data_IF_444196909362
#
_entry.id   IF_444196909362
#
_cell.length_a   1.000
_cell.length_b   1.000
_cell.length_c   1.000
_cell.angle_alpha   90.00
_cell.angle_beta   90.00
_cell.angle_gamma   90.00
#
_symmetry.space_group_name_H-M   'P 1'
#
loop_
_entity.id
_entity.type
_entity.pdbx_description
1 polymer ?
#
# COMPACT_ATOMS: atom_id res chain seq x y z
N UNK A 1 -12.71 -16.61 22.38
CA UNK A 1 -14.02 -16.87 22.40
C UNK A 1 -14.54 -17.61 20.62
N UNK A 2 -14.13 -18.77 20.72
CA UNK A 2 -14.39 -19.74 19.53
C UNK A 2 -15.77 -19.76 18.66
N UNK A 3 -15.96 -19.11 17.30
CA UNK A 3 -17.29 -19.22 16.81
C UNK A 3 -17.81 -21.07 16.63
N UNK A 4 -18.25 -21.18 17.54
CA UNK A 4 -19.00 -22.55 17.15
C UNK A 4 -19.95 -22.51 16.03
N UNK A 5 -19.65 -22.66 14.73
CA UNK A 5 -20.48 -22.94 13.81
C UNK A 5 -20.78 -24.05 13.77
N UNK A 6 -21.85 -24.60 13.84
CA UNK A 6 -22.66 -25.26 14.54
C UNK A 6 -22.41 -26.72 13.43
N UNK A 7 -21.65 -28.22 13.70
CA UNK A 7 -21.44 -29.22 13.02
C UNK A 7 -22.76 -29.91 13.00
N UNK A 8 -24.13 -29.97 13.10
CA UNK A 8 -24.68 -30.63 13.30
C UNK A 8 -25.93 -31.12 12.27
N UNK A 9 -25.85 -29.24 11.04
CA UNK A 9 -26.52 -29.47 9.83
C UNK A 9 -25.50 -29.89 8.93
N UNK A 10 -24.76 -30.11 9.14
CA UNK A 10 -24.13 -30.51 7.51
C UNK A 10 -23.67 -32.31 7.39
N UNK A 11 -24.29 -33.10 7.83
CA UNK A 11 -24.18 -34.29 8.32
C UNK A 11 -24.84 -35.25 6.60
N UNK A 12 -25.58 -34.51 5.73
CA UNK A 12 -26.26 -34.85 4.99
C UNK A 12 -26.11 -34.47 3.77
N UNK A 13 -25.33 -33.31 3.11
CA UNK A 13 -25.19 -32.48 2.05
C UNK A 13 -24.39 -33.09 1.04
N UNK A 14 -24.44 -33.33 0.06
CA UNK A 14 -23.55 -33.72 -0.76
C UNK A 14 -22.12 -32.45 -1.25
N UNK A 15 -21.29 -32.95 -1.83
CA UNK A 15 -20.18 -31.89 -1.42
C UNK A 15 -20.90 -30.86 -2.50
N UNK A 16 -21.30 -30.87 -3.32
CA UNK A 16 -21.95 -30.13 -4.67
C UNK A 16 -23.29 -29.63 -3.81
N UNK A 17 -24.20 -30.09 -3.24
CA UNK A 17 -25.11 -29.59 -2.73
C UNK A 17 -24.55 -28.05 -1.30
N UNK A 18 -24.03 -28.10 -0.69
CA UNK A 18 -22.93 -27.81 -0.13
C UNK A 18 -22.32 -26.43 -0.53
N UNK A 19 -21.52 -26.90 -1.76
CA UNK A 19 -20.77 -25.55 -2.62
C UNK A 19 -21.86 -24.55 -3.39
N UNK A 20 -23.15 -25.45 -4.13
CA UNK A 20 -24.35 -24.58 -4.59
C UNK A 20 -24.77 -23.45 -3.26
N UNK A 21 -25.05 -24.04 -1.99
CA UNK A 21 -25.05 -23.44 -0.75
C UNK A 21 -24.26 -21.83 -0.44
N UNK A 22 -23.55 -22.26 -0.50
CA UNK A 22 -22.38 -21.23 -0.01
C UNK A 22 -21.92 -20.69 -1.06
N UNK A 23 -22.04 -20.91 -2.44
CA UNK A 23 -21.74 -19.79 -3.73
C UNK A 23 -23.13 -19.16 -3.77
N UNK A 24 -23.96 -19.79 -3.22
CA UNK A 24 -25.11 -18.54 -3.07
C UNK A 24 -25.06 -17.37 -2.29
N UNK A 25 -24.55 -17.62 -0.79
CA UNK A 25 -24.39 -16.79 0.22
C UNK A 25 -23.56 -16.00 0.04
N UNK A 26 -22.05 -16.37 -0.92
CA UNK A 26 -20.93 -15.65 -1.50
C UNK A 26 -21.89 -14.54 -2.21
N UNK A 27 -22.47 -14.94 -3.53
CA UNK A 27 -23.27 -14.46 -4.18
C UNK A 27 -23.74 -12.75 -3.83
N UNK A 28 -24.73 -13.12 -2.42
CA UNK A 28 -25.60 -12.34 -1.85
C UNK A 28 -25.39 -11.23 -1.39
N UNK A 29 -23.85 -12.08 -0.56
CA UNK A 29 -23.36 -10.90 0.18
C UNK A 29 -22.40 -10.03 -0.72
N UNK A 30 -21.73 -10.23 -1.20
CA UNK A 30 -20.82 -9.57 -2.87
C UNK A 30 -21.92 -8.59 -3.46
N UNK A 31 -23.46 -8.94 -3.50
CA UNK A 31 -23.97 -7.87 -4.59
C UNK A 31 -24.38 -6.75 -3.17
N UNK A 32 -24.48 -7.52 -2.02
CA UNK A 32 -24.93 -6.07 -0.71
C UNK A 32 -23.69 -5.45 -0.85
N UNK A 33 -22.61 -5.99 -0.45
CA UNK A 33 -21.33 -5.24 -0.30
C UNK A 33 -21.01 -4.11 -1.25
N UNK A 34 -20.90 -4.76 -2.75
CA UNK A 34 -20.30 -4.25 -4.23
C UNK A 34 -21.62 -3.54 -4.91
N UNK A 35 -22.88 -3.56 -4.19
CA UNK A 35 -23.70 -2.39 -4.88
C UNK A 35 -23.40 -0.92 -4.92
N UNK A 36 -22.82 -0.48 -3.57
CA UNK A 36 -22.65 0.85 -2.89
C UNK A 36 -21.02 1.51 -3.27
N UNK A 37 -20.31 0.35 -4.02
CA UNK A 37 -18.79 0.48 -4.19
C UNK A 37 -18.81 0.21 -5.60
N UNK A 38 -19.67 -0.56 -6.63
CA UNK A 38 -19.08 -0.58 -8.36
C UNK A 38 -20.34 -0.51 -8.63
N UNK A 39 -21.67 -0.67 -8.00
CA UNK A 39 -22.78 -0.47 -8.97
C UNK A 39 -23.36 1.15 -9.11
N UNK A 40 -22.99 1.73 -7.76
CA UNK A 40 -23.50 3.43 -8.17
C UNK A 40 -21.83 3.71 -7.82
N UNK A 41 -21.63 4.94 -8.95
CA UNK A 41 -20.47 5.57 -8.90
C UNK A 41 -20.68 6.98 -9.01
N UNK A 42 -20.92 8.03 -8.16
CA UNK A 42 -20.22 9.62 -8.01
C UNK A 42 -19.19 9.75 -9.34
N UNK A 43 -19.88 10.66 -10.63
CA UNK A 43 -18.82 10.97 -11.48
C UNK A 43 -19.66 12.78 -11.35
N UNK A 44 -18.47 13.60 -11.93
CA UNK A 44 -19.18 14.87 -12.46
C UNK A 44 -18.85 15.07 -13.60
N UNK A 45 -20.02 15.88 -13.96
CA UNK A 45 -20.54 15.98 -15.79
C UNK A 45 -19.74 17.35 -16.11
N UNK A 46 -19.58 17.91 -17.13
CA UNK A 46 -18.97 18.52 -17.94
C UNK A 46 -19.77 20.34 -17.14
N UNK A 47 -20.88 19.81 -16.47
CA UNK A 47 -21.24 21.13 -15.44
C UNK A 47 -20.56 21.20 -14.33
N UNK A 48 -19.76 20.28 -13.69
CA UNK A 48 -19.28 20.10 -12.50
C UNK A 48 -20.42 19.95 -11.63
N UNK A 49 -21.70 19.37 -12.12
CA UNK A 49 -22.55 18.86 -11.14
C UNK A 49 -22.46 17.38 -11.20
N UNK A 50 -23.01 16.94 -9.39
CA UNK A 50 -22.50 15.60 -9.34
C UNK A 50 -23.66 14.70 -9.68
N UNK A 51 -23.01 13.66 -10.68
CA UNK A 51 -24.33 12.48 -11.40
C UNK A 51 -24.21 11.12 -10.86
N UNK A 52 -25.32 10.28 -10.86
CA UNK A 52 -24.82 9.11 -10.04
C UNK A 52 -24.84 8.24 -10.96
N UNK A 53 -23.67 7.63 -11.92
CA UNK A 53 -23.50 7.12 -13.09
C UNK A 53 -23.73 4.94 -12.11
N UNK A 54 -25.03 4.60 -12.90
CA UNK A 54 -25.11 3.04 -12.66
C UNK A 54 -24.17 2.00 -13.69
N UNK A 55 -23.51 1.06 -12.92
CA UNK A 55 -22.47 0.22 -13.14
C UNK A 55 -23.28 -0.98 -12.95
N UNK A 56 -24.64 -1.32 -13.24
CA UNK A 56 -25.12 -3.06 -13.07
C UNK A 56 -24.65 -3.64 -13.50
N UNK A 57 -24.19 -3.05 -15.24
CA UNK A 57 -23.29 -4.77 -15.60
C UNK A 57 -21.61 -4.87 -15.22
N UNK A 58 -20.85 -4.23 -14.60
CA UNK A 58 -19.86 -4.52 -13.77
C UNK A 58 -20.16 -5.00 -12.61
N UNK A 59 -21.16 -4.79 -11.36
CA UNK A 59 -22.01 -5.11 -10.84
C UNK A 59 -22.49 -6.97 -10.59
N UNK A 60 -22.64 -6.67 -12.06
CA UNK A 60 -23.10 -8.58 -12.31
C UNK A 60 -22.15 -9.48 -12.56
N UNK A 61 -21.09 -8.64 -13.34
CA UNK A 61 -19.90 -9.78 -13.49
C UNK A 61 -19.13 -10.19 -12.15
N UNK A 62 -19.15 -8.82 -11.10
CA UNK A 62 -18.17 -9.10 -10.29
C UNK A 62 -19.14 -10.60 -9.55
N UNK A 63 -20.19 -10.04 -9.20
CA UNK A 63 -20.91 -10.58 -8.29
C UNK A 63 -20.97 -12.52 -8.95
N UNK A 64 -21.12 -12.42 -9.74
CA UNK A 64 -21.12 -13.70 -11.02
C UNK A 64 -19.94 -14.52 -10.44
N UNK A 65 -18.60 -14.00 -10.75
CA UNK A 65 -17.23 -13.84 -10.72
C UNK A 65 -16.99 -14.74 -8.93
N UNK A 66 -17.73 -13.87 -8.10
CA UNK A 66 -17.58 -14.51 -6.96
C UNK A 66 -18.34 -15.59 -6.54
N UNK A 67 -19.54 -16.13 -7.23
CA UNK A 67 -20.56 -17.32 -6.74
C UNK A 67 -19.69 -18.36 -7.49
N UNK A 68 -19.05 -18.00 -9.01
CA UNK A 68 -18.67 -19.25 -9.52
C UNK A 68 -17.34 -19.37 -9.35
N UNK A 69 -16.22 -18.41 -8.61
CA UNK A 69 -14.97 -18.72 -7.92
C UNK A 69 -15.33 -19.52 -7.06
N UNK A 70 -16.17 -18.74 -5.72
CA UNK A 70 -16.73 -19.77 -4.80
C UNK A 70 -17.23 -21.60 -4.55
N UNK A 71 -18.01 -21.33 -5.69
CA UNK A 71 -18.73 -22.60 -6.28
C UNK A 71 -17.20 -23.70 -6.82
N UNK A 72 -16.26 -23.40 -7.00
CA UNK A 72 -15.47 -23.82 -7.40
C UNK A 72 -14.51 -24.16 -6.41
N UNK A 73 -14.01 -23.43 -5.70
CA UNK A 73 -13.20 -23.67 -4.56
C UNK A 73 -13.67 -24.44 -3.79
N UNK A 74 -14.98 -24.76 -3.30
CA UNK A 74 -15.98 -25.63 -2.78
C UNK A 74 -16.15 -26.65 -2.76
N UNK A 75 -16.31 -27.06 -4.45
CA UNK A 75 -16.70 -28.07 -5.06
C UNK A 75 -15.37 -29.38 -5.46
N UNK A 76 -14.31 -28.52 -5.48
CA UNK A 76 -12.91 -28.80 -6.08
C UNK A 76 -11.81 -28.64 -5.24
N UNK A 77 -11.67 -27.35 -4.90
CA UNK A 77 -10.11 -26.89 -4.77
C UNK A 77 -10.32 -27.93 -2.96
N UNK A 78 -11.40 -27.59 -1.88
CA UNK A 78 -11.88 -27.68 -0.79
C UNK A 78 -11.42 -29.52 -0.72
N UNK A 79 -12.26 -30.31 -1.33
CA UNK A 79 -12.06 -31.44 -0.71
C UNK A 79 -10.28 -32.05 -2.31
N UNK A 80 -10.30 -31.78 -3.08
CA UNK A 80 -8.61 -31.96 -3.13
C UNK A 80 -7.88 -31.25 -2.16
N UNK A 81 -7.74 -30.66 -1.48
CA UNK A 81 -6.67 -29.78 -0.78
C UNK A 81 -6.66 -31.07 0.48
N UNK A 82 -8.01 -31.49 0.68
CA UNK A 82 -8.44 -32.11 2.31
C UNK A 82 -7.89 -33.79 1.83
N UNK A 83 -8.07 -34.36 0.11
CA UNK A 83 -7.40 -35.68 -0.42
C UNK A 83 -6.00 -35.51 0.27
N UNK A 84 -4.84 -34.29 -0.65
CA UNK A 84 -3.84 -34.32 -0.68
C UNK A 84 -3.58 -34.57 1.30
N UNK A 85 -4.34 -33.55 2.24
CA UNK A 85 -3.95 -33.68 2.96
C UNK A 85 -4.09 -34.96 4.13
N UNK A 86 -4.95 -35.73 3.13
CA UNK A 86 -5.81 -37.30 4.17
C UNK A 86 -3.88 -38.08 3.14
N UNK A 87 -3.67 -37.82 2.06
CA UNK A 87 -2.70 -38.63 1.57
C UNK A 87 -1.22 -38.20 2.65
N UNK A 88 -0.93 -37.13 2.92
CA UNK A 88 0.48 -36.86 3.28
C UNK A 88 0.29 -36.88 4.89
N UNK A 89 -0.69 -37.08 5.44
CA UNK A 89 -0.68 -37.69 7.02
C UNK A 89 -0.84 -38.73 6.74
N UNK A 90 -0.92 -39.93 5.73
CA UNK A 90 -0.63 -40.97 5.82
C UNK A 90 0.85 -41.60 4.90
N UNK A 91 1.43 -40.66 4.44
CA UNK A 91 2.81 -40.88 4.23
C UNK A 91 3.74 -41.36 5.14
N UNK A 92 4.55 -41.73 4.99
CA UNK A 92 6.18 -42.03 6.12
C UNK A 92 6.98 -40.48 6.05
N UNK A 93 7.39 -40.08 7.26
CA UNK A 93 7.90 -39.04 7.57
C UNK A 93 8.80 -38.36 6.63
N UNK A 94 9.66 -39.02 5.79
CA UNK A 94 10.79 -39.35 5.00
C UNK A 94 10.55 -38.07 3.28
N UNK A 95 9.18 -38.06 3.13
CA UNK A 95 8.61 -37.40 1.90
C UNK A 95 7.99 -36.11 2.27
N UNK A 96 8.79 -35.30 3.50
CA UNK A 96 8.76 -34.32 3.05
C UNK A 96 8.92 -33.09 1.62
N UNK A 97 7.85 -33.52 0.96
CA UNK A 97 7.43 -32.81 -0.21
C UNK A 97 8.73 -31.63 -0.34
N UNK A 98 9.40 -31.33 -0.96
CA UNK A 98 10.83 -29.92 -0.60
C UNK A 98 9.82 -29.30 -1.29
N UNK A 99 10.05 -27.61 -0.58
CA UNK A 99 8.82 -26.59 -0.88
C UNK A 99 8.75 -26.43 -2.74
N UNK A 100 7.89 -26.83 -3.16
CA UNK A 100 7.81 -26.79 -4.93
C UNK A 100 8.53 -24.90 -5.33
N UNK A 101 8.89 -25.15 -6.69
CA UNK A 101 9.76 -24.15 -7.06
C UNK A 101 9.03 -22.72 -6.73
N UNK A 102 7.93 -22.47 -6.68
CA UNK A 102 7.00 -21.16 -6.45
C UNK A 102 7.71 -20.44 -5.37
N UNK A 103 7.10 -21.57 -3.98
CA UNK A 103 7.18 -21.10 -2.97
C UNK A 103 8.90 -21.52 -2.87
N UNK A 104 9.76 -22.12 -2.86
CA UNK A 104 11.30 -21.80 -2.78
C UNK A 104 11.39 -20.10 -3.80
N UNK A 105 11.15 -19.80 -4.37
CA UNK A 105 11.35 -18.75 -4.84
C UNK A 105 10.70 -17.37 -4.74
N UNK A 106 9.77 -17.61 -4.28
CA UNK A 106 8.38 -16.81 -3.99
C UNK A 106 8.99 -15.41 -4.00
N UNK A 107 10.08 -14.87 -3.18
CA UNK A 107 10.47 -13.37 -3.00
C UNK A 107 10.67 -12.93 -4.31
N UNK A 108 11.74 -13.69 -4.91
CA UNK A 108 12.58 -13.77 -6.22
C UNK A 108 11.54 -13.35 -7.28
N UNK A 109 10.77 -14.10 -7.60
CA UNK A 109 9.27 -13.69 -8.28
C UNK A 109 8.98 -12.49 -7.55
N UNK A 110 8.50 -12.39 -6.57
CA UNK A 110 8.11 -11.03 -6.42
C UNK A 110 8.42 -9.73 -6.55
N UNK A 111 9.93 -9.77 -5.95
CA UNK A 111 11.10 -8.35 -6.90
C UNK A 111 10.78 -8.81 -8.40
N UNK A 112 11.25 -9.51 -8.77
CA UNK A 112 11.21 -9.21 -10.89
C UNK A 112 9.83 -8.43 -11.34
N UNK A 113 8.65 -9.49 -10.12
CA UNK A 113 7.46 -8.94 -10.78
C UNK A 113 6.92 -7.42 -10.79
N UNK A 114 7.26 -6.91 -9.64
CA UNK A 114 7.71 -5.63 -8.70
C UNK A 114 8.52 -4.59 -9.95
N UNK A 115 9.88 -5.39 -10.49
CA UNK A 115 10.78 -4.88 -11.30
C UNK A 115 10.04 -4.09 -12.61
N UNK A 116 9.37 -5.46 -13.56
CA UNK A 116 8.52 -5.33 -14.43
C UNK A 116 7.33 -4.84 -14.57
N UNK A 117 6.71 -4.01 -13.24
CA UNK A 117 5.51 -3.76 -13.72
C UNK A 117 4.99 -2.65 -14.26
N UNK A 118 5.86 -1.22 -14.33
CA UNK A 118 5.71 -0.15 -14.71
C UNK A 118 6.11 -0.50 -16.26
N UNK A 119 7.01 -1.88 -16.66
CA UNK A 119 7.20 -1.89 -17.95
C UNK A 119 5.99 -2.64 -18.69
N UNK A 120 5.33 -3.80 -17.79
CA UNK A 120 3.92 -4.14 -17.89
C UNK A 120 2.63 -3.59 -18.17
N UNK A 121 2.87 -2.14 -17.41
CA UNK A 121 1.66 -1.30 -17.34
C UNK A 121 1.83 -0.27 -19.19
N UNK A 122 2.81 -0.50 -19.10
CA UNK A 122 3.24 0.17 -20.37
C UNK A 122 2.97 -0.08 -21.85
N UNK A 123 3.23 -1.38 -21.42
CA UNK A 123 2.75 -2.48 -22.63
C UNK A 123 1.21 -3.04 -22.79
N UNK A 124 0.61 -2.86 -22.21
CA UNK A 124 -0.70 -3.15 -21.87
C UNK A 124 -1.89 -1.90 -22.17
N UNK A 125 -1.27 -0.67 -21.60
CA UNK A 125 -2.06 0.15 -21.53
C UNK A 125 -1.74 1.38 -22.53
N UNK A 126 -0.11 1.54 -23.11
CA UNK A 126 0.54 2.46 -23.71
C UNK A 126 1.09 3.77 -22.21
N UNK A 127 1.74 4.96 -23.32
CA UNK A 127 2.28 5.16 -22.40
C UNK A 127 1.62 6.25 -21.52
N UNK A 128 0.38 6.71 -21.91
CA UNK A 128 -0.81 7.34 -21.41
C UNK A 128 -1.65 7.32 -20.54
N UNK A 129 -2.34 5.66 -20.77
CA UNK A 129 -2.87 5.11 -20.02
C UNK A 129 -2.30 4.64 -18.53
N UNK A 130 -0.98 3.66 -19.06
CA UNK A 130 0.26 3.41 -17.63
C UNK A 130 0.21 4.60 -16.66
N UNK A 131 0.60 5.89 -17.12
CA UNK A 131 0.63 7.16 -16.02
C UNK A 131 -0.11 6.66 -14.60
N UNK A 132 -1.73 6.86 -14.45
CA UNK A 132 -2.74 6.13 -13.83
C UNK A 132 -2.11 4.89 -12.67
N UNK A 133 -2.44 4.01 -13.93
CA UNK A 133 -1.62 2.81 -13.30
C UNK A 133 -0.30 2.58 -12.17
N UNK A 134 0.45 3.47 -12.85
CA UNK A 134 2.34 3.52 -12.67
C UNK A 134 2.00 4.31 -10.66
N UNK A 135 1.07 5.64 -11.45
CA UNK A 135 1.21 6.45 -9.80
C UNK A 135 0.06 6.08 -8.53
N UNK A 136 -1.01 6.00 -9.07
CA UNK A 136 -2.02 5.94 -7.89
C UNK A 136 -1.95 4.42 -7.52
N UNK A 137 -1.66 3.74 -8.08
CA UNK A 137 -1.86 2.11 -8.20
C UNK A 137 0.54 1.50 -6.99
N UNK A 138 1.04 1.64 -8.49
CA UNK A 138 2.45 1.41 -8.16
C UNK A 138 2.76 2.21 -6.97
N UNK A 139 3.14 3.90 -7.19
CA UNK A 139 3.93 4.53 -6.54
C UNK A 139 2.85 4.80 -4.73
N UNK A 140 1.60 4.69 -5.15
CA UNK A 140 1.36 5.05 -3.71
C UNK A 140 1.04 3.53 -3.00
N UNK A 141 0.93 2.86 -3.36
CA UNK A 141 0.71 1.33 -2.94
C UNK A 141 2.59 0.96 -1.62
N UNK A 142 3.32 1.24 -2.92
CA UNK A 142 4.97 1.04 -2.07
C UNK A 142 4.78 2.55 -1.28
N UNK A 143 4.22 3.64 -1.37
CA UNK A 143 4.39 4.59 -0.13
C UNK A 143 3.68 3.41 1.43
N UNK A 144 2.33 3.27 0.59
CA UNK A 144 1.66 2.89 1.79
C UNK A 144 2.21 1.62 3.03
N UNK A 145 3.25 0.51 1.47
CA UNK A 145 4.14 -0.39 2.23
C UNK A 145 5.25 0.10 3.29
N UNK A 146 5.67 1.26 3.11
CA UNK A 146 6.88 2.06 3.97
C UNK A 146 6.14 2.39 4.89
N UNK A 147 4.72 3.06 4.88
CA UNK A 147 4.06 3.44 6.12
C UNK A 147 3.94 2.25 6.99
N UNK A 148 3.47 1.36 6.62
CA UNK A 148 3.32 -0.20 7.09
C UNK A 148 4.35 -0.74 7.64
N UNK A 149 5.51 -0.70 7.35
CA UNK A 149 7.00 -1.16 7.97
C UNK A 149 7.21 -0.31 8.97
N UNK A 150 6.89 0.94 8.79
CA UNK A 150 7.06 2.31 9.84
C UNK A 150 6.32 1.94 11.15
N UNK A 151 5.02 1.58 11.00
CA UNK A 151 3.97 1.36 11.87
C UNK A 151 3.94 0.22 12.77
N UNK A 152 4.71 -0.62 12.12
CA UNK A 152 4.80 -2.22 12.35
C UNK A 152 6.00 -2.39 13.04
N UNK A 153 7.11 -1.41 13.25
CA UNK A 153 7.91 -0.95 14.10
C UNK A 153 7.60 -0.62 15.50
N UNK A 154 6.93 0.47 15.71
CA UNK A 154 6.09 1.08 16.34
C UNK A 154 4.81 -0.08 17.25
N UNK A 155 4.26 -0.14 16.90
CA UNK A 155 3.12 -1.63 17.25
C UNK A 155 3.24 -2.32 17.48
N UNK A 156 4.24 -3.32 16.56
CA UNK A 156 4.59 -4.67 16.20
C UNK A 156 5.67 -5.15 16.82
N UNK A 157 6.65 -4.25 17.11
CA UNK A 157 8.08 -4.63 17.74
C UNK A 157 7.52 -3.57 19.38
N UNK A 158 7.44 -2.73 19.38
CA UNK A 158 7.47 -1.85 20.95
C UNK A 158 5.93 -1.83 21.75
N UNK A 159 4.98 -2.63 20.81
CA UNK A 159 3.39 -3.03 21.76
C UNK A 159 3.05 -1.45 21.85
N UNK A 160 3.35 -0.20 21.45
CA UNK A 160 2.77 0.65 21.69
C UNK A 160 1.60 0.93 20.76
N UNK A 161 0.55 1.76 21.53
CA UNK A 161 -0.35 2.17 20.18
C UNK A 161 -0.19 3.71 19.91
N UNK A 162 0.08 3.64 18.67
CA UNK A 162 0.20 4.97 18.20
C UNK A 162 -0.79 5.16 17.45
N UNK A 163 -1.77 5.76 17.30
CA UNK A 163 -2.59 6.41 16.26
C UNK A 163 -2.81 8.17 15.42
N UNK A 164 -1.59 8.39 16.00
CA UNK A 164 -1.01 9.54 15.36
C UNK A 164 0.13 9.61 14.83
N UNK A 165 0.94 8.30 13.59
CA UNK A 165 1.93 7.60 12.93
C UNK A 165 1.72 8.39 11.66
N UNK A 166 0.85 9.21 11.21
CA UNK A 166 -0.12 9.81 9.96
C UNK A 166 0.74 11.25 10.26
N UNK A 167 1.01 11.68 11.20
CA UNK A 167 1.34 12.94 11.42
C UNK A 167 2.96 13.43 11.05
N UNK A 168 3.67 11.94 11.57
CA UNK A 168 5.45 11.86 10.99
C UNK A 168 5.42 12.24 9.31
N UNK A 169 4.58 11.34 8.83
CA UNK A 169 4.53 11.32 7.20
C UNK A 169 3.90 12.92 7.18
N UNK A 170 3.18 13.45 7.45
CA UNK A 170 2.78 14.55 6.85
C UNK A 170 4.01 15.95 7.29
N UNK A 171 4.37 15.56 8.36
CA UNK A 171 5.38 16.85 8.85
C UNK A 171 6.57 16.48 8.06
N UNK A 172 6.83 15.35 7.10
CA UNK A 172 8.25 15.23 6.45
C UNK A 172 7.67 15.90 5.01
N UNK A 173 6.80 15.04 4.49
CA UNK A 173 6.09 15.52 3.09
C UNK A 173 6.28 17.06 3.32
N UNK A 174 5.71 17.83 3.88
CA UNK A 174 5.58 19.64 4.06
C UNK A 174 6.34 19.73 4.14
N UNK A 175 7.71 19.52 5.19
CA UNK A 175 9.22 19.79 4.93
C UNK A 175 10.05 19.49 3.67
N UNK A 176 9.94 18.75 3.15
CA UNK A 176 9.95 18.56 1.50
C UNK A 176 9.89 19.29 0.71
N UNK A 177 8.38 19.45 0.60
CA UNK A 177 7.44 20.31 -0.42
C UNK A 177 8.36 22.17 0.35
N UNK A 178 8.09 22.56 1.54
CA UNK A 178 8.47 23.97 1.57
C UNK A 178 9.91 24.48 1.49
N UNK A 179 11.03 23.52 1.48
CA UNK A 179 12.21 23.62 1.70
C UNK A 179 12.20 23.23 -0.16
N UNK A 180 11.90 22.82 -0.53
CA UNK A 180 11.73 22.26 -2.00
C UNK A 180 11.36 23.81 -2.93
N UNK A 181 10.50 24.28 -2.20
CA UNK A 181 9.70 25.71 -2.97
C UNK A 181 10.34 27.04 -2.51
N UNK A 182 10.71 26.90 -1.19
CA UNK A 182 11.54 28.52 -0.75
C UNK A 182 13.02 28.31 -1.05
N UNK A 183 13.68 27.24 -0.95
CA UNK A 183 14.92 27.31 -1.10
C UNK A 183 15.56 26.89 -2.37
N UNK A 184 14.68 26.06 -3.35
CA UNK A 184 15.17 25.63 -4.28
C UNK A 184 16.56 24.19 -4.20
N UNK A 185 16.20 23.37 -3.13
CA UNK A 185 17.17 22.44 -2.91
C UNK A 185 17.31 21.19 -3.60
N UNK A 186 18.40 20.33 -3.83
CA UNK A 186 18.47 19.17 -4.88
C UNK A 186 17.33 18.15 -4.07
N UNK A 187 16.54 17.27 -4.81
CA UNK A 187 15.99 16.52 -4.41
C UNK A 187 16.78 15.65 -3.24
N UNK A 188 17.65 14.98 -3.60
CA UNK A 188 18.86 14.25 -2.61
C UNK A 188 19.24 14.86 -1.26
N UNK A 189 18.94 16.49 -1.59
CA UNK A 189 19.65 16.80 -0.25
C UNK A 189 17.85 16.98 0.68
N UNK A 190 17.30 17.19 -0.15
CA UNK A 190 15.74 17.15 0.52
C UNK A 190 15.13 16.37 1.31
N UNK A 191 15.61 15.01 0.75
CA UNK A 191 15.02 13.77 0.72
C UNK A 191 15.79 13.35 2.34
N UNK A 192 16.84 13.59 2.83
CA UNK A 192 17.18 13.26 4.43
C UNK A 192 16.97 14.34 4.97
N UNK A 193 17.23 15.21 4.17
CA UNK A 193 16.42 16.89 5.48
C UNK A 193 15.07 16.82 5.99
N UNK A 194 14.09 16.07 4.52
CA UNK A 194 12.53 15.79 5.18
C UNK A 194 12.21 14.72 6.82
N UNK A 195 13.32 13.65 6.18
CA UNK A 195 13.97 12.66 7.11
C UNK A 195 14.14 13.28 8.17
N UNK A 196 15.09 14.26 8.63
CA UNK A 196 15.83 14.52 9.64
C UNK A 196 14.42 16.05 10.19
N UNK A 197 13.86 16.29 9.87
CA UNK A 197 12.61 16.91 10.07
C UNK A 197 11.45 16.32 10.76
N UNK A 198 11.20 14.88 10.55
CA UNK A 198 10.15 14.02 11.03
C UNK A 198 10.73 13.54 12.34
N UNK A 199 12.15 13.25 11.67
CA UNK A 199 12.51 12.52 13.07
C UNK A 199 12.67 13.23 14.37
N UNK A 200 13.06 14.86 14.27
CA UNK A 200 13.30 16.07 15.46
C UNK A 200 11.42 16.16 15.66
N UNK A 201 10.72 16.20 14.81
CA UNK A 201 8.89 16.03 15.37
C UNK A 201 9.15 15.26 16.41
N UNK A 202 9.41 13.94 15.68
CA UNK A 202 9.69 12.68 16.55
C UNK A 202 9.92 12.34 17.93
N UNK A 203 11.82 13.24 17.78
CA UNK A 203 11.83 13.16 19.44
C UNK A 203 11.51 14.03 20.31
N UNK A 204 10.60 15.35 19.85
CA UNK A 204 10.22 15.75 20.45
C UNK A 204 8.62 15.12 21.22
N UNK A 205 8.02 14.81 20.42
CA UNK A 205 7.10 14.35 21.07
C UNK A 205 7.68 12.69 22.00
N UNK A 206 8.26 11.74 21.34
CA UNK A 206 8.26 11.20 21.94
C UNK A 206 9.14 11.34 23.34
N UNK A 207 9.69 12.45 23.93
CA UNK A 207 10.54 12.21 24.86
C UNK A 207 9.01 12.65 25.81
N UNK A 208 8.30 13.29 25.99
CA UNK A 208 7.01 13.36 26.88
C UNK A 208 6.09 12.14 27.25
N UNK A 209 5.79 11.17 25.73
CA UNK A 209 5.14 10.31 25.52
C UNK A 209 5.67 8.99 26.62
N UNK A 210 6.99 8.50 26.36
CA UNK A 210 7.71 7.55 27.05
C UNK A 210 7.32 7.95 28.69
N UNK A 211 6.37 8.87 29.20
CA UNK A 211 5.71 8.55 30.59
C UNK A 211 4.68 8.21 30.80
N UNK A 212 4.07 8.17 29.07
CA UNK A 212 2.64 7.48 29.83
C UNK A 212 2.48 6.35 29.04
N UNK A 213 1.52 5.46 29.31
CA UNK A 213 1.07 3.93 29.49
C UNK A 213 -0.55 3.68 28.89
N UNK A 214 -0.29 3.03 28.36
CA UNK A 214 -1.73 2.25 27.49
C UNK A 214 -2.14 3.17 27.02
N UNK A 215 -3.52 3.83 27.15
CA UNK A 215 -5.00 4.29 26.47
C UNK A 215 -4.52 5.70 26.82
N UNK A 216 -3.40 6.65 27.60
CA UNK A 216 -3.17 7.53 27.61
C UNK A 216 -2.03 8.14 26.42
N UNK A 217 -1.28 6.89 25.97
CA UNK A 217 -0.48 6.76 25.01
C UNK A 217 -0.96 7.03 23.67
N UNK A 218 -1.92 6.42 23.22
CA UNK A 218 -2.97 6.58 22.14
C UNK A 218 -3.27 7.80 22.26
N UNK A 219 -4.07 8.14 22.69
CA UNK A 219 -5.01 9.61 23.47
C UNK A 219 -3.66 10.74 22.65
N UNK A 220 -2.89 10.51 23.58
CA UNK A 220 -1.43 11.65 22.75
C UNK A 220 -1.28 11.78 21.45
N UNK A 221 -1.02 10.22 20.99
CA UNK A 221 -0.29 10.58 19.69
C UNK A 221 -2.00 10.63 18.85
N UNK A 222 -2.91 10.35 19.03
CA UNK A 222 -4.58 10.96 18.16
C UNK A 222 -4.39 12.36 17.90
N UNK A 223 -4.28 12.89 19.42
CA UNK A 223 -4.29 14.55 19.51
C UNK A 223 -3.41 15.04 18.72
N UNK A 224 -1.71 14.49 18.82
CA UNK A 224 -0.92 15.36 17.50
C UNK A 224 -0.92 15.07 16.34
N UNK A 225 -1.74 13.76 15.78
CA UNK A 225 -2.13 13.60 14.46
C UNK A 225 -3.16 14.46 14.26
N UNK A 226 -4.36 15.02 15.05
CA UNK A 226 -5.24 16.12 14.69
C UNK A 226 -4.87 17.45 14.95
N UNK A 227 -3.74 17.42 15.69
CA UNK A 227 -3.04 18.84 16.02
C UNK A 227 -2.54 19.52 14.12
N UNK A 228 -1.60 18.44 14.07
CA UNK A 228 -0.71 18.27 12.96
C UNK A 228 -1.64 18.92 11.62
N UNK A 229 -2.44 17.90 11.48
CA UNK A 229 -3.46 17.92 10.51
C UNK A 229 -4.33 19.80 10.48
N UNK A 230 -4.80 20.53 11.39
CA UNK A 230 -5.47 21.43 12.01
C UNK A 230 -4.52 22.50 11.75
N UNK A 231 -2.92 22.19 12.31
CA UNK A 231 -2.37 23.41 11.49
C UNK A 231 -1.75 23.23 10.06
N UNK A 232 -1.67 22.54 9.67
CA UNK A 232 -1.53 22.28 8.13
C UNK A 232 -2.74 22.69 7.15
N UNK A 233 -3.74 22.62 7.22
CA UNK A 233 -5.17 23.41 7.04
C UNK A 233 -5.35 24.63 6.97
N UNK A 234 -5.45 25.46 8.43
CA UNK A 234 -5.25 26.58 8.42
C UNK A 234 -4.43 27.64 9.06
N UNK A 235 -2.98 27.00 8.43
CA UNK A 235 -1.93 27.74 8.55
C UNK A 235 -1.47 28.40 7.27
N UNK A 236 -2.44 29.44 6.41
CA UNK A 236 -2.09 29.51 5.30
C UNK A 236 -1.15 29.60 4.65
N UNK A 237 -0.77 31.25 5.33
CA UNK A 237 1.04 31.49 5.30
C UNK A 237 1.95 30.67 5.05
N UNK A 238 1.90 29.31 5.26
CA UNK A 238 3.23 28.38 5.55
C UNK A 238 2.68 27.45 4.19
N UNK A 239 1.54 26.98 4.94
CA UNK A 239 1.21 25.47 3.99
C UNK A 239 0.36 25.73 2.83
N UNK A 240 0.01 27.27 2.62
CA UNK A 240 -1.40 27.31 1.33
C UNK A 240 -2.55 26.64 1.92
N UNK A 241 -2.65 26.06 3.40
CA UNK A 241 -4.11 25.49 3.81
C UNK A 241 -4.74 24.11 2.99
N UNK A 242 -5.84 24.09 2.89
CA UNK A 242 -6.41 23.14 2.27
C UNK A 242 -5.99 22.76 0.31
N UNK A 243 -5.45 24.02 0.18
CA UNK A 243 -5.16 24.11 -1.45
C UNK A 243 -3.27 23.57 -1.58
N UNK A 244 -2.91 23.17 -0.51
CA UNK A 244 -1.99 22.55 -0.44
C UNK A 244 -0.44 23.38 -1.24
N UNK A 245 0.78 22.34 -1.04
CA UNK A 245 2.21 23.46 -2.25
C UNK A 245 2.12 22.84 -3.45
N UNK A 246 1.95 23.56 -3.97
CA UNK A 246 2.54 23.54 -5.76
C UNK A 246 3.70 24.38 -6.25
N UNK A 247 4.05 23.98 -7.58
CA UNK A 247 4.96 24.13 -7.88
C UNK A 247 6.77 23.04 -7.53
N UNK A 248 6.51 22.45 -7.03
CA UNK A 248 7.55 21.67 -5.84
C UNK A 248 8.06 21.24 -7.07
N UNK A 249 9.96 21.24 -6.84
CA UNK A 249 10.60 20.91 -7.90
C UNK A 249 10.79 19.51 -8.35
N UNK A 250 10.51 19.53 -9.14
CA UNK A 250 10.82 17.84 -9.77
C UNK A 250 12.16 17.04 -9.52
N UNK A 251 12.28 15.86 -9.23
CA UNK A 251 13.30 15.03 -8.94
C UNK A 251 14.03 14.83 -10.17
N UNK A 252 15.48 15.49 -9.98
CA UNK A 252 16.28 14.85 -10.98
C UNK A 252 17.95 13.77 -10.57
N UNK A 253 18.04 13.23 -11.77
CA UNK A 253 19.36 12.10 -11.64
C UNK A 253 20.22 13.34 -11.09
N UNK A 254 20.73 13.13 -10.16
CA UNK A 254 21.69 14.47 -9.61
C UNK A 254 22.52 15.08 -10.52
N UNK A 255 21.76 15.76 -10.97
CA UNK A 255 21.97 17.29 -11.80
C UNK A 255 22.01 16.91 -13.61
N UNK A 256 22.50 14.97 -13.72
CA UNK A 256 22.62 14.53 -15.07
C UNK A 256 21.15 14.34 -16.18
N UNK A 257 20.39 14.08 -15.12
CA UNK A 257 19.26 14.00 -16.20
C UNK A 257 18.14 14.35 -15.59
N UNK A 258 17.26 15.58 -16.85
CA UNK A 258 16.19 16.17 -15.86
C UNK A 258 14.73 15.95 -16.47
N UNK A 259 13.68 15.59 -15.80
CA UNK A 259 12.71 15.41 -16.06
C UNK A 259 11.74 16.75 -16.71
N UNK A 260 12.26 17.65 -16.40
CA UNK A 260 11.60 18.93 -17.17
C UNK A 260 11.72 19.07 -18.35
N UNK A 261 10.57 19.42 -19.41
CA UNK A 261 10.55 19.32 -20.75
C UNK A 261 11.13 20.67 -21.21
N UNK A 262 11.50 21.40 -20.47
CA UNK A 262 12.43 22.58 -20.52
C UNK A 262 13.50 22.54 -20.62
N UNK A 263 14.27 21.61 -19.77
CA UNK A 263 15.74 21.29 -19.31
C UNK A 263 16.66 20.89 -20.64
N UNK A 264 17.39 21.41 -21.04
CA UNK A 264 18.35 20.99 -21.86
C UNK A 264 18.73 19.32 -22.29
N UNK A 265 19.08 19.03 -20.64
CA UNK A 265 18.73 17.37 -19.80
C UNK A 265 17.76 16.47 -19.86
N UNK A 266 16.85 16.84 -20.28
CA UNK A 266 15.74 16.48 -20.55
C UNK A 266 15.40 14.67 -21.53
N UNK A 267 14.62 14.08 -20.53
CA UNK A 267 15.60 12.31 -21.04
C UNK A 267 14.94 11.96 -22.12
N UNK A 268 13.84 12.52 -22.44
CA UNK A 268 13.34 12.05 -23.89
C UNK A 268 14.59 13.03 -25.45
N UNK A 269 14.77 14.08 -24.59
CA UNK A 269 15.64 14.93 -25.95
C UNK A 269 17.08 13.92 -25.56
N UNK A 270 17.82 13.60 -24.38
CA UNK A 270 18.93 13.11 -24.56
C UNK A 270 18.79 11.50 -24.69
N UNK A 271 17.57 10.64 -24.95
CA UNK A 271 17.73 9.68 -25.17
C UNK A 271 17.22 9.03 -26.67
N UNK A 272 16.63 10.94 -27.10
CA UNK A 272 15.94 10.56 -28.66
C UNK A 272 14.34 9.93 -28.56
N UNK A 273 13.87 9.64 -27.82
CA UNK A 273 12.46 8.95 -27.36
C UNK A 273 11.76 9.93 -27.23
N UNK A 274 10.24 9.43 -27.74
CA UNK A 274 9.17 10.34 -27.90
C UNK A 274 8.80 10.74 -26.48
N UNK A 275 8.23 12.48 -26.42
CA UNK A 275 8.71 12.66 -25.05
C UNK A 275 7.38 12.69 -24.30
N UNK A 276 6.80 12.06 -23.15
CA UNK A 276 6.33 11.42 -22.35
C UNK A 276 6.00 11.52 -20.93
N UNK A 277 5.22 11.96 -20.10
CA UNK A 277 5.18 12.26 -18.42
C UNK A 277 5.46 10.84 -17.81
N UNK A 278 5.49 9.92 -18.78
CA UNK A 278 5.46 8.62 -18.10
C UNK A 278 6.84 8.05 -17.71
N UNK A 279 8.02 8.27 -18.36
CA UNK A 279 9.34 8.50 -17.80
C UNK A 279 9.72 9.01 -16.36
N UNK A 280 9.08 10.08 -16.08
CA UNK A 280 9.30 10.41 -14.62
C UNK A 280 8.23 9.81 -13.38
N UNK A 281 6.95 9.54 -14.06
CA UNK A 281 6.44 8.67 -13.39
C UNK A 281 7.44 6.98 -12.93
N UNK A 282 7.49 6.29 -13.78
CA UNK A 282 8.26 5.17 -13.94
C UNK A 282 9.68 5.07 -12.98
N UNK A 283 10.46 6.43 -13.29
CA UNK A 283 11.81 6.55 -12.08
C UNK A 283 11.07 6.92 -10.91
N UNK A 284 9.95 7.69 -10.64
CA UNK A 284 9.42 7.86 -8.75
C UNK A 284 9.23 6.61 -8.61
N UNK A 285 8.29 5.41 -9.39
CA UNK A 285 8.30 3.89 -9.00
C UNK A 285 9.74 3.20 -8.69
N UNK A 286 10.89 3.40 -9.73
CA UNK A 286 11.67 2.79 -8.83
C UNK A 286 12.55 3.45 -7.64
N UNK A 287 11.97 4.51 -7.97
CA UNK A 287 12.90 5.47 -6.47
C UNK A 287 12.06 4.75 -4.98
N UNK A 288 11.08 4.92 -5.51
CA UNK A 288 10.42 4.13 -4.07
C UNK A 288 10.31 3.05 -3.51
N UNK A 289 10.50 2.13 -4.88
CA UNK A 289 10.94 1.00 -4.81
C UNK A 289 12.05 0.61 -4.22
N UNK A 290 12.94 1.37 -4.31
CA UNK A 290 14.04 1.68 -4.08
C UNK A 290 14.66 1.60 -2.16
N UNK A 291 14.08 2.66 -1.78
CA UNK A 291 13.07 3.18 -0.72
C UNK A 291 12.89 1.99 0.08
N UNK A 292 11.74 1.51 -0.73
CA UNK A 292 10.88 0.30 -0.13
C UNK A 292 11.81 -0.80 0.32
N UNK A 293 12.90 -1.15 -0.85
CA UNK A 293 13.48 -2.42 -0.61
C UNK A 293 14.58 -2.08 0.40
N UNK A 294 15.12 -0.40 0.53
CA UNK A 294 16.18 -0.20 1.94
C UNK A 294 15.32 0.20 3.38
N UNK A 295 14.42 0.45 3.09
CA UNK A 295 12.97 0.13 4.49
C UNK A 295 12.96 -1.04 5.05
N UNK A 296 12.61 -1.86 4.10
CA UNK A 296 12.79 -3.64 4.46
C UNK A 296 13.81 -3.50 4.64
N UNK A 297 14.99 -3.79 4.24
CA UNK A 297 16.06 -4.05 4.76
C UNK A 297 16.64 -3.49 5.92
N UNK A 298 16.58 -2.26 6.36
CA UNK A 298 16.64 -1.91 7.73
C UNK A 298 15.76 -2.18 8.58
N UNK A 299 14.48 -2.49 8.51
CA UNK A 299 13.47 -2.88 9.69
C UNK A 299 14.17 -4.10 10.00
N UNK A 300 14.38 -5.08 8.63
CA UNK A 300 14.87 -6.70 9.55
C UNK A 300 16.09 -6.56 9.95
N UNK A 301 17.04 -5.71 9.31
CA UNK A 301 18.05 -5.57 10.34
C UNK A 301 18.17 -5.11 11.66
N UNK A 302 17.29 -4.10 11.92
CA UNK A 302 16.77 -3.68 13.29
C UNK A 302 16.36 -4.27 14.22
N UNK A 303 15.59 -5.52 13.97
CA UNK A 303 14.80 -6.76 14.42
C UNK A 303 15.91 -7.48 15.00
N UNK A 304 16.67 -7.94 14.21
CA UNK A 304 18.28 -8.86 14.25
C UNK A 304 19.11 -8.31 15.48
N UNK A 305 19.09 -6.99 15.56
CA UNK A 305 20.00 -5.83 16.17
C UNK A 305 19.78 -6.07 17.83
N UNK A 306 20.53 -6.20 18.74
CA UNK A 306 20.28 -6.07 20.18
C UNK A 306 19.15 -5.25 20.74
N UNK A 307 18.90 -3.81 19.71
CA UNK A 307 18.16 -2.87 20.34
C UNK A 307 16.80 -3.20 20.22
N UNK A 308 16.42 -4.23 19.10
CA UNK A 308 15.30 -4.66 18.19
C UNK A 308 14.92 -5.74 19.19
N UNK A 309 15.62 -6.45 19.80
CA UNK A 309 15.51 -7.51 20.30
C UNK A 309 14.57 -6.62 21.85
N UNK A 310 15.54 -6.02 22.89
CA UNK A 310 14.87 -5.14 23.49
C UNK A 310 13.89 -4.72 23.55
N UNK A 311 13.50 -4.39 22.24
CA UNK A 311 11.87 -3.40 21.79
C UNK A 311 10.69 -4.62 22.08
N UNK A 312 11.39 -6.21 21.51
CA UNK A 312 10.51 -7.40 21.33
C UNK A 312 9.98 -7.71 22.75
N UNK A 313 11.30 -7.60 23.91
CA UNK A 313 10.98 -7.64 25.23
C UNK A 313 10.12 -7.20 26.65
N UNK A 314 9.86 -5.56 25.76
CA UNK A 314 8.94 -4.84 26.69
C UNK A 314 7.76 -5.18 26.79
#
# INVERSE_FOLDING_TARGET
MAVTVSSERDAVATPIQRAFREAFYAGAISLGLFVLFIGLRTDQNISNELILVQRWVLLAIVVIAVTLGRFVYVAYAVPAMERSKAERAQAPAAVVAEPGFLKRNFNRIGLVVLLLYPIAMVLLFGFQGSLKWVDNFGIQILIYVMLAWGLNIVIGLAGLLDLGYVAFYAVGAYAYALLGTHFGLSFWILLPAAGCMAAFWGVMLGFPVLRLRGDYLAIVTLAFGEIIRLVLINWREVTNGSAGISGIPKVSFFGLMSFNVSDPNYIAKVLHIAQSGAYYKIFLYYLALALCLLTAFVTIRLRRLPVGRAWEAL
#
